data_IF_304971777209
#
_entry.id   IF_304971777209
#
_cell.length_a   1.000
_cell.length_b   1.000
_cell.length_c   1.000
_cell.angle_alpha   90.00
_cell.angle_beta   90.00
_cell.angle_gamma   90.00
#
_symmetry.space_group_name_H-M   'P 1'
#
loop_
_entity.id
_entity.type
_entity.pdbx_description
1 polymer ?
#
# COMPACT_ATOMS: atom_id res chain seq x y z
N UNK A 1 23.14 -7.91 8.39
CA UNK A 1 21.17 -7.91 7.73
C UNK A 1 20.39 -7.67 9.27
N UNK A 2 19.92 -6.87 9.76
CA UNK A 2 18.68 -7.64 10.87
C UNK A 2 17.93 -8.48 10.09
N UNK A 3 17.34 -9.43 11.26
CA UNK A 3 16.24 -10.51 10.79
C UNK A 3 15.20 -9.99 11.08
N UNK A 4 14.38 -8.99 10.66
CA UNK A 4 12.88 -8.29 10.54
C UNK A 4 11.88 -9.13 10.89
N UNK A 5 11.19 -9.46 11.32
CA UNK A 5 10.07 -10.12 11.31
C UNK A 5 8.92 -9.22 10.41
N UNK A 6 8.38 -9.68 9.26
CA UNK A 6 7.54 -9.14 8.53
C UNK A 6 6.51 -9.57 8.10
N UNK A 7 5.10 -8.86 8.09
CA UNK A 7 3.80 -9.31 7.23
C UNK A 7 3.99 -8.44 5.77
N UNK A 8 3.27 -9.45 5.10
CA UNK A 8 3.41 -8.80 3.32
C UNK A 8 1.65 -8.84 3.09
N UNK A 9 1.53 -7.72 2.65
CA UNK A 9 0.14 -8.13 1.59
C UNK A 9 0.12 -7.33 0.35
N UNK A 10 -0.91 -7.54 -0.12
CA UNK A 10 -0.97 -7.55 -1.72
C UNK A 10 -2.43 -6.71 -1.89
N UNK A 11 -2.20 -6.03 -2.86
CA UNK A 11 -3.73 -5.20 -3.37
C UNK A 11 -3.70 -5.17 -5.11
N UNK A 12 -4.33 -6.32 -5.75
CA UNK A 12 -4.49 -5.97 -6.78
C UNK A 12 -4.63 -4.76 -7.87
N UNK A 13 -4.60 -4.07 -8.81
CA UNK A 13 -5.02 -2.59 -9.11
C UNK A 13 -6.39 -3.10 -10.06
N UNK A 14 -6.49 -4.43 -10.28
CA UNK A 14 -7.74 -4.39 -11.17
C UNK A 14 -9.25 -4.70 -9.91
N UNK A 15 -9.16 -4.11 -8.44
CA UNK A 15 -9.65 -3.65 -7.43
C UNK A 15 -10.16 -2.47 -7.59
N UNK A 16 -8.93 -1.46 -8.27
CA UNK A 16 -9.18 -0.26 -8.28
C UNK A 16 -10.08 0.20 -9.17
N UNK A 17 -11.17 1.22 -8.77
CA UNK A 17 -11.82 2.04 -10.08
C UNK A 17 -11.39 2.75 -10.63
N UNK A 18 -9.90 3.62 -10.38
CA UNK A 18 -9.29 4.40 -10.93
C UNK A 18 -8.64 3.43 -12.27
N UNK A 19 -7.94 2.62 -11.97
CA UNK A 19 -7.30 2.02 -12.94
C UNK A 19 -8.14 0.88 -14.06
N UNK A 20 -9.22 0.77 -13.39
CA UNK A 20 -10.54 0.40 -14.48
C UNK A 20 -10.83 1.23 -14.81
N UNK A 21 -11.13 2.77 -14.77
CA UNK A 21 -11.50 3.79 -15.78
C UNK A 21 -10.44 3.75 -16.60
N UNK A 22 -8.94 3.90 -16.37
CA UNK A 22 -7.86 4.07 -17.11
C UNK A 22 -7.44 3.12 -18.30
N UNK A 23 -8.20 2.09 -18.41
CA UNK A 23 -7.85 0.81 -18.91
C UNK A 23 -6.44 -0.12 -18.21
N UNK A 24 -5.78 0.34 -17.39
CA UNK A 24 -4.38 0.23 -17.00
C UNK A 24 -4.51 -0.78 -15.52
N UNK A 25 -5.24 -1.68 -15.36
CA UNK A 25 -5.45 -2.62 -14.85
C UNK A 25 -4.58 -3.69 -14.45
N UNK A 26 -3.48 -3.81 -14.97
CA UNK A 26 -2.10 -4.73 -14.69
C UNK A 26 -1.03 -3.46 -13.80
N UNK A 27 -1.25 -4.32 -12.47
CA UNK A 27 -0.18 -4.42 -11.58
C UNK A 27 -0.94 -4.21 -10.29
N UNK A 28 -0.42 -4.30 -9.57
CA UNK A 28 -0.12 -4.58 -8.06
C UNK A 28 0.89 -3.49 -7.22
N UNK A 29 0.08 -3.47 -5.71
CA UNK A 29 0.74 -2.92 -4.17
C UNK A 29 1.45 -3.62 -4.07
N UNK A 30 2.33 -3.82 -3.35
CA UNK A 30 2.67 -4.99 -2.00
C UNK A 30 3.26 -3.81 -1.41
N UNK A 31 2.80 -4.04 0.22
CA UNK A 31 3.75 -3.57 1.53
C UNK A 31 3.86 -4.85 2.38
N UNK A 32 5.43 -4.01 3.19
CA UNK A 32 5.91 -4.70 3.93
C UNK A 32 5.81 -4.17 5.22
N UNK A 33 4.98 -4.50 6.41
CA UNK A 33 4.75 -4.19 7.68
C UNK A 33 5.84 -5.04 8.27
N UNK A 34 6.49 -4.62 9.68
CA UNK A 34 6.85 -5.20 10.79
C UNK A 34 6.26 -5.55 11.55
N UNK A 35 6.06 -6.96 12.19
CA UNK A 35 4.89 -7.91 13.25
C UNK A 35 5.08 -7.06 14.30
N UNK A 36 6.22 -6.69 14.70
CA UNK A 36 5.96 -6.26 16.34
C UNK A 36 5.65 -5.16 16.86
N UNK A 37 5.66 -3.98 15.99
CA UNK A 37 5.91 -2.96 16.09
C UNK A 37 4.00 -2.19 14.64
N UNK A 38 3.97 -2.84 14.09
CA UNK A 38 2.55 -2.51 12.93
C UNK A 38 3.26 -1.43 11.77
N UNK A 39 4.70 -1.04 11.93
CA UNK A 39 5.66 0.02 10.91
C UNK A 39 5.61 -0.56 9.55
N UNK A 40 5.59 0.30 8.68
CA UNK A 40 5.58 0.68 7.30
C UNK A 40 7.12 0.19 7.11
N UNK A 41 7.64 -1.10 6.17
CA UNK A 41 9.23 -1.39 6.79
C UNK A 41 9.65 -0.58 4.46
N UNK A 42 8.28 -0.84 4.01
CA UNK A 42 8.50 -0.77 2.56
C UNK A 42 7.14 -0.98 1.68
N UNK A 43 7.44 -0.62 0.92
CA UNK A 43 6.18 -0.60 -0.69
C UNK A 43 7.08 -0.92 -1.92
N UNK A 44 6.09 -1.58 -2.81
CA UNK A 44 6.61 -2.05 -3.80
C UNK A 44 5.27 -1.69 -4.99
N UNK A 45 5.63 -0.90 -5.56
CA UNK A 45 4.40 -0.77 -6.88
C UNK A 45 4.74 -0.80 -7.98
N UNK A 46 4.17 -1.56 -8.50
CA UNK A 46 3.99 -1.84 -10.27
C UNK A 46 3.32 -1.69 -10.52
N UNK A 47 2.83 -0.54 -11.63
CA UNK A 47 1.62 0.21 -12.52
C UNK A 47 2.59 1.36 -13.01
N UNK A 48 1.66 1.61 -14.48
CA UNK A 48 2.09 2.96 -15.25
C UNK A 48 2.33 4.46 -14.37
N UNK A 49 2.36 4.59 -13.34
CA UNK A 49 2.00 5.86 -12.79
C UNK A 49 1.77 5.28 -10.89
N UNK A 50 3.41 4.73 -11.23
CA UNK A 50 3.75 4.54 -10.10
C UNK A 50 4.42 5.26 -9.02
N UNK A 51 4.61 6.56 -9.49
CA UNK A 51 5.29 7.88 -9.24
C UNK A 51 4.72 8.39 -8.42
N UNK A 52 3.16 8.24 -8.09
CA UNK A 52 2.33 8.81 -7.42
C UNK A 52 2.20 8.10 -5.52
N UNK A 53 2.08 6.69 -5.98
CA UNK A 53 1.84 6.00 -4.86
C UNK A 53 3.21 5.83 -3.89
N UNK A 54 4.23 5.89 -4.50
CA UNK A 54 5.67 5.79 -4.29
C UNK A 54 6.11 7.28 -3.42
N UNK A 55 5.34 8.52 -3.55
CA UNK A 55 5.43 9.30 -3.35
C UNK A 55 4.89 9.25 -1.68
N UNK A 56 3.90 9.20 -1.55
CA UNK A 56 3.53 8.54 -0.63
C UNK A 56 3.80 7.86 0.61
N UNK A 57 4.09 6.70 0.14
CA UNK A 57 4.72 5.40 0.54
C UNK A 57 5.95 5.53 1.14
N UNK A 58 6.57 7.09 0.82
CA UNK A 58 7.62 7.49 1.43
C UNK A 58 7.75 8.07 2.46
N UNK A 59 6.53 9.12 2.39
CA UNK A 59 6.40 9.83 3.14
C UNK A 59 5.97 9.02 4.74
N UNK A 60 4.95 7.56 4.21
CA UNK A 60 4.68 6.95 5.60
C UNK A 60 6.09 6.26 5.89
N UNK A 61 6.69 5.77 5.44
CA UNK A 61 8.06 5.35 5.77
C UNK A 61 8.64 6.23 6.59
N UNK A 62 9.19 7.54 6.13
CA UNK A 62 9.59 8.64 7.24
C UNK A 62 9.15 9.13 8.10
N UNK A 63 8.03 9.25 7.93
CA UNK A 63 7.19 9.09 9.76
C UNK A 63 7.14 8.52 10.31
N UNK A 64 7.36 7.06 9.91
CA UNK A 64 7.58 5.55 10.41
C UNK A 64 6.41 5.49 11.05
N UNK A 65 5.02 5.47 9.62
CA UNK A 65 3.64 5.40 10.08
C UNK A 65 3.29 4.13 10.70
N UNK A 66 2.53 3.91 11.47
CA UNK A 66 1.85 2.21 11.27
C UNK A 66 0.64 2.05 10.53
N UNK A 67 0.58 1.03 9.85
CA UNK A 67 -0.49 0.37 9.50
C UNK A 67 -1.94 0.96 9.38
N UNK A 68 -2.18 1.14 10.19
CA UNK A 68 -3.58 1.63 10.74
C UNK A 68 -3.74 2.93 10.65
N UNK A 69 -2.25 3.92 10.83
CA UNK A 69 -2.62 5.33 10.79
C UNK A 69 -2.92 5.72 9.35
N UNK A 70 -2.00 4.83 8.33
CA UNK A 70 -2.18 4.73 6.88
C UNK A 70 -3.55 4.45 6.31
N UNK A 71 -4.41 3.32 7.27
CA UNK A 71 -5.91 2.84 7.16
C UNK A 71 -6.38 4.67 7.31
N UNK A 72 -6.03 4.86 8.37
CA UNK A 72 -7.19 6.42 8.98
C UNK A 72 -7.06 7.38 8.27
N UNK A 73 -5.82 7.58 7.32
CA UNK A 73 -5.72 8.53 6.00
C UNK A 73 -6.75 8.84 5.48
N UNK A 74 -7.34 10.13 5.64
CA UNK A 74 -8.55 10.01 4.25
C UNK A 74 -7.76 10.56 2.94
N UNK A 75 -8.16 9.16 1.83
CA UNK A 75 -7.76 8.97 1.10
C UNK A 75 -9.05 9.64 -0.09
N UNK A 76 -8.93 10.18 -1.17
CA UNK A 76 -9.30 10.30 -2.14
C UNK A 76 -10.08 9.03 -2.70
N UNK A 77 -11.55 8.76 -2.46
CA UNK A 77 -12.15 7.50 -3.70
C UNK A 77 -11.84 7.03 -4.95
N UNK A 78 -11.20 7.74 -5.51
CA UNK A 78 -10.92 7.64 -7.29
C UNK A 78 -9.43 8.07 -7.28
N UNK A 79 -8.73 8.15 -6.62
CA UNK A 79 -7.25 7.90 -7.01
C UNK A 79 -6.49 7.09 -6.65
N UNK A 80 -5.36 6.65 -7.65
CA UNK A 80 -4.87 5.42 -7.24
C UNK A 80 -4.15 4.71 -6.09
N UNK A 81 -3.74 6.12 -5.47
CA UNK A 81 -3.70 5.76 -3.88
C UNK A 81 -4.60 5.37 -2.91
N UNK A 82 -6.23 5.47 -3.10
CA UNK A 82 -6.64 4.88 -2.46
C UNK A 82 -6.46 3.21 -2.12
N UNK A 83 -5.76 2.57 -2.75
CA UNK A 83 -5.30 1.25 -2.37
C UNK A 83 -4.54 1.26 -1.77
N UNK A 84 -4.21 1.78 -0.56
CA UNK A 84 -3.60 2.46 0.39
C UNK A 84 -4.37 1.86 1.16
N UNK A 85 -5.55 2.72 1.10
CA UNK A 85 -6.81 2.20 2.29
C UNK A 85 -7.53 0.97 1.71
N UNK A 86 -6.87 0.27 0.59
CA UNK A 86 -8.04 -0.84 0.20
C UNK A 86 -6.92 -2.00 1.27
N UNK A 87 -5.69 -2.01 1.42
CA UNK A 87 -4.35 -3.27 1.73
C UNK A 87 -4.84 -2.75 2.95
N UNK A 88 -5.18 -1.75 4.04
CA UNK A 88 -5.28 -1.68 5.48
C UNK A 88 -6.77 -2.26 6.16
N UNK A 89 -7.63 -1.89 5.18
CA UNK A 89 -9.02 -2.35 5.17
C UNK A 89 -9.80 -3.89 5.26
N UNK A 90 -8.66 -4.43 4.66
CA UNK A 90 -9.26 -5.81 3.71
C UNK A 90 -8.22 -6.64 2.91
N UNK A 91 -7.18 -6.61 3.07
CA UNK A 91 -6.40 -7.86 2.20
C UNK A 91 -5.02 -7.83 2.92
N UNK A 92 -4.89 -8.98 3.22
CA UNK A 92 -3.67 -10.07 3.50
C UNK A 92 -2.69 -9.54 4.81
N UNK A 93 -3.27 -10.16 6.22
CA UNK A 93 -2.67 -10.48 6.80
C UNK A 93 -2.31 -12.30 6.01
N UNK A 94 -1.67 -12.36 4.98
CA UNK A 94 -0.74 -13.77 4.57
C UNK A 94 0.36 -14.18 5.94
N UNK A 95 0.30 -15.02 6.47
CA UNK A 95 1.57 -16.01 7.18
C UNK A 95 2.59 -15.50 6.08
#
# INVERSE_FOLDING_TARGET
MKKVEYMTGKFPFRANSRTNTNLDTKGTVKFMIEAMTDRILGVHNIDPNASEIIAEATLAVECGASSQEASNHCHPKHIQDSSLWAFSTGVVKTD
#
